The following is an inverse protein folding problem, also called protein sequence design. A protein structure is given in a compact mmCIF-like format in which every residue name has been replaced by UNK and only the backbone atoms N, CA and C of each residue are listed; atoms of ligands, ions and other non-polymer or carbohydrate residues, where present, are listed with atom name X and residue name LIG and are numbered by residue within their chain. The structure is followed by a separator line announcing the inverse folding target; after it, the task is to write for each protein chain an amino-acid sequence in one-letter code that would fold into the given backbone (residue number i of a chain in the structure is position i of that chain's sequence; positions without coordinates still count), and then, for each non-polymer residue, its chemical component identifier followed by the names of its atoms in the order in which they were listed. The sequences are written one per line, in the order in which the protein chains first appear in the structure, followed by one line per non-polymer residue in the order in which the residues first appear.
data_IF_609881593812
#
_entry.id   IF_609881593812
#
_cell.length_a   1.000
_cell.length_b   1.000
_cell.length_c   1.000
_cell.angle_alpha   90.00
_cell.angle_beta   90.00
_cell.angle_gamma   90.00
#
_symmetry.space_group_name_H-M   'P 1'
#
loop_
_entity.id
_entity.type
_entity.pdbx_description
1 polymer ?
#
# COMPACT_ATOMS: atom_id res chain seq x y z
N UNK A 1 26.34 -11.75 16.69
CA UNK A 1 24.83 -11.74 16.81
C UNK A 1 24.37 -9.92 16.81
N UNK A 2 25.53 -9.08 16.97
CA UNK A 2 25.10 -7.70 17.49
C UNK A 2 24.76 -7.52 16.01
N UNK A 3 25.00 -7.90 14.95
CA UNK A 3 24.51 -7.51 13.21
C UNK A 3 23.31 -7.87 13.44
N UNK A 4 22.82 -8.89 13.65
CA UNK A 4 21.13 -9.49 13.11
C UNK A 4 20.43 -8.70 14.20
N UNK A 5 20.69 -8.41 15.75
CA UNK A 5 19.74 -6.88 16.30
C UNK A 5 20.01 -5.71 15.54
N UNK A 6 21.06 -5.10 14.84
CA UNK A 6 21.10 -4.18 14.12
C UNK A 6 19.74 -4.57 13.08
N UNK A 7 20.06 -5.72 12.55
CA UNK A 7 19.21 -5.38 11.34
C UNK A 7 17.75 -5.66 11.27
N UNK A 8 17.63 -6.16 12.80
CA UNK A 8 16.28 -6.22 12.74
C UNK A 8 15.56 -5.44 13.45
N UNK A 9 16.15 -3.97 13.72
CA UNK A 9 16.17 -2.63 14.62
C UNK A 9 15.63 -1.63 13.02
N UNK A 10 16.35 -2.33 12.49
CA UNK A 10 16.72 -1.41 10.68
C UNK A 10 15.44 -1.58 9.97
N UNK A 11 14.87 -3.04 9.91
CA UNK A 11 13.77 -3.35 8.86
C UNK A 11 12.35 -3.16 9.52
N UNK A 12 12.61 -2.75 11.32
CA UNK A 12 11.77 -2.16 11.99
C UNK A 12 11.09 -0.62 11.61
N UNK A 13 12.41 0.34 11.75
CA UNK A 13 12.51 1.61 11.48
C UNK A 13 12.09 1.65 10.20
N UNK A 14 12.58 0.72 9.14
CA UNK A 14 11.98 1.09 7.86
C UNK A 14 10.78 0.93 7.52
N UNK A 15 9.98 -0.09 8.04
CA UNK A 15 8.69 0.03 8.20
C UNK A 15 7.95 1.20 8.58
N UNK A 16 8.04 1.91 9.47
CA UNK A 16 8.16 3.33 9.77
C UNK A 16 8.25 4.13 8.50
N UNK A 17 9.41 3.80 8.44
CA UNK A 17 10.03 5.36 7.50
C UNK A 17 9.08 4.99 5.86
N UNK A 18 9.12 3.88 5.37
CA UNK A 18 8.14 3.67 4.23
C UNK A 18 7.01 3.95 4.05
N UNK A 19 6.09 3.40 5.20
CA UNK A 19 4.73 3.54 5.23
C UNK A 19 4.20 5.27 5.51
N UNK A 20 5.41 6.05 6.43
CA UNK A 20 5.35 7.36 6.48
C UNK A 20 6.12 8.00 4.78
N UNK A 21 6.38 7.43 4.31
CA UNK A 21 6.84 7.86 2.99
C UNK A 21 8.21 8.71 3.60
N UNK A 22 8.93 9.10 4.25
CA UNK A 22 10.05 9.54 4.82
C UNK A 22 11.28 9.06 4.24
N UNK A 23 12.31 10.28 3.83
CA UNK A 23 13.59 10.19 2.77
C UNK A 23 14.15 11.25 3.54
N UNK A 24 15.13 10.82 4.22
CA UNK A 24 16.32 11.53 4.71
C UNK A 24 17.28 11.93 3.83
N UNK A 25 17.74 13.76 3.12
CA UNK A 25 18.93 14.17 2.74
C UNK A 25 20.19 13.60 3.53
N UNK A 26 21.12 13.34 2.45
CA UNK A 26 22.33 12.68 2.72
C UNK A 26 22.91 14.36 3.65
N UNK A 27 22.62 15.42 3.49
CA UNK A 27 22.77 16.27 4.62
C UNK A 27 22.75 16.60 5.45
N UNK A 28 21.05 16.38 5.76
CA UNK A 28 20.70 15.99 7.00
C UNK A 28 21.03 14.76 8.04
N UNK A 29 21.55 13.80 7.42
CA UNK A 29 22.21 12.74 8.23
C UNK A 29 23.54 13.05 8.38
N UNK A 30 24.72 13.83 7.73
CA UNK A 30 26.00 14.23 7.87
C UNK A 30 26.11 15.16 8.69
N UNK A 31 25.14 15.80 9.30
CA UNK A 31 24.62 16.82 9.65
C UNK A 31 24.45 16.34 11.60
N UNK A 32 23.64 15.59 11.56
CA UNK A 32 23.13 15.07 12.84
C UNK A 32 24.42 14.03 13.76
N UNK A 33 24.41 15.32 14.37
CA UNK A 33 25.79 14.90 15.72
C UNK A 33 25.24 14.63 16.95
N UNK A 34 23.87 14.87 17.31
CA UNK A 34 22.79 13.75 18.28
C UNK A 34 22.20 12.34 17.66
N UNK A 35 23.09 11.66 18.37
CA UNK A 35 22.34 9.94 17.77
C UNK A 35 23.21 8.84 19.24
N UNK A 36 22.23 8.20 19.70
CA UNK A 36 22.08 7.37 20.55
C UNK A 36 22.91 6.02 20.43
N UNK A 37 24.43 5.95 21.37
CA UNK A 37 25.51 4.86 21.68
C UNK A 37 24.99 3.73 21.89
N UNK A 38 23.34 3.92 22.75
CA UNK A 38 23.11 2.42 23.78
C UNK A 38 22.34 1.68 22.56
N UNK A 39 22.52 0.50 22.21
CA UNK A 39 21.48 -0.44 21.62
C UNK A 39 20.18 -0.32 22.06
N UNK A 40 20.10 -0.83 23.44
CA UNK A 40 18.69 -0.79 23.71
C UNK A 40 17.97 0.73 24.11
N UNK A 41 18.91 1.79 24.05
CA UNK A 41 18.17 2.79 24.29
C UNK A 41 17.50 3.31 22.35
N UNK A 42 18.06 2.46 21.24
CA UNK A 42 17.43 2.39 20.52
C UNK A 42 16.19 1.67 20.10
N UNK A 43 16.37 0.81 20.67
CA UNK A 43 14.85 -0.42 21.04
C UNK A 43 13.97 0.34 21.26
N UNK A 44 14.40 0.49 22.76
CA UNK A 44 13.21 1.14 23.40
C UNK A 44 12.03 2.23 22.74
N UNK A 45 13.54 3.26 22.60
CA UNK A 45 12.62 4.49 21.41
C UNK A 45 11.94 3.84 20.20
N UNK A 46 12.51 3.00 19.47
CA UNK A 46 11.97 2.63 18.43
C UNK A 46 10.50 2.05 19.00
N UNK A 47 10.51 1.49 19.74
CA UNK A 47 9.23 0.69 20.70
C UNK A 47 8.07 1.06 21.01
N UNK A 48 8.54 2.72 21.80
CA UNK A 48 7.96 3.93 21.72
C UNK A 48 7.11 4.70 20.67
N UNK A 49 7.89 4.63 20.44
CA UNK A 49 7.39 5.14 18.76
C UNK A 49 6.06 3.63 17.93
N UNK A 50 6.72 2.93 17.87
CA UNK A 50 5.61 2.31 17.11
C UNK A 50 4.65 1.35 17.67
N UNK A 51 4.30 1.58 19.46
CA UNK A 51 3.33 1.39 19.94
C UNK A 51 2.17 2.83 19.50
N UNK A 52 2.50 3.79 19.13
CA UNK A 52 1.79 5.00 18.53
C UNK A 52 1.18 4.96 17.64
N UNK A 53 2.07 3.96 16.60
CA UNK A 53 2.00 4.91 15.05
C UNK A 53 1.30 3.26 14.31
N UNK A 54 1.76 2.37 14.94
CA UNK A 54 1.45 0.78 13.86
C UNK A 54 -0.13 0.35 13.96
N UNK A 55 -0.67 0.63 14.56
CA UNK A 55 -2.06 0.53 14.44
C UNK A 55 -2.74 1.66 13.37
N UNK A 56 -2.41 2.66 13.56
CA UNK A 56 -3.00 3.79 12.31
C UNK A 56 -2.32 3.75 10.81
N UNK A 57 -0.88 2.95 11.16
CA UNK A 57 0.10 2.46 9.35
C UNK A 57 -1.32 1.27 9.29
N UNK A 58 -1.05 0.28 9.95
CA UNK A 58 -2.11 -0.63 9.60
C UNK A 58 -3.77 -0.42 9.04
N UNK A 59 -4.27 0.16 9.97
CA UNK A 59 -5.41 0.80 9.31
C UNK A 59 -5.45 1.62 8.28
N UNK A 60 -4.09 2.52 8.11
CA UNK A 60 -4.29 3.33 7.06
C UNK A 60 -4.30 2.59 5.32
N UNK A 61 -3.79 1.48 5.42
CA UNK A 61 -3.23 0.35 4.53
C UNK A 61 -4.89 -0.39 4.11
N UNK A 62 -5.11 -0.75 5.18
CA UNK A 62 -6.70 -1.53 5.14
C UNK A 62 -7.88 -0.72 4.43
N UNK A 63 -7.79 1.01 4.95
CA UNK A 63 -8.98 1.51 4.45
C UNK A 63 -8.13 1.91 3.01
N UNK A 64 -7.19 2.09 2.07
CA UNK A 64 -6.67 2.28 1.08
C UNK A 64 -6.71 0.90 0.12
N UNK A 65 -6.80 -0.57 0.49
CA UNK A 65 -7.81 -1.33 -0.14
C UNK A 65 -8.99 -1.17 0.01
N UNK A 66 -9.28 -1.09 0.71
CA UNK A 66 -11.13 -0.77 1.09
C UNK A 66 -11.39 0.15 -0.24
N UNK A 67 -10.80 1.14 0.21
CA UNK A 67 -11.56 2.41 -1.11
C UNK A 67 -11.29 1.93 -2.34
N UNK A 68 -10.03 1.35 -2.82
CA UNK A 68 -10.01 0.66 -4.14
C UNK A 68 -11.11 -0.49 -4.63
N UNK A 69 -11.02 -1.08 -3.68
CA UNK A 69 -12.18 -2.51 -4.20
C UNK A 69 -13.27 -1.56 -4.11
N UNK A 70 -13.97 -0.57 -3.23
CA UNK A 70 -14.81 -0.20 -3.37
C UNK A 70 -15.48 0.75 -4.77
N UNK A 71 -14.38 1.29 -5.18
CA UNK A 71 -13.99 2.14 -6.26
C UNK A 71 -14.47 1.41 -7.76
N UNK A 72 -13.59 0.79 -7.59
CA UNK A 72 -13.75 -0.83 -8.29
C UNK A 72 -15.08 -1.14 -8.85
N UNK A 73 -15.66 -1.80 -7.44
CA UNK A 73 -17.37 -1.86 -7.77
C UNK A 73 -17.85 -1.25 -8.47
N UNK A 74 -17.65 0.31 -7.77
CA UNK A 74 -19.10 1.43 -8.34
C UNK A 74 -18.64 1.60 -9.75
N UNK A 75 -17.47 1.89 -9.95
CA UNK A 75 -17.09 2.09 -11.38
C UNK A 75 -17.59 0.87 -12.63
N UNK A 76 -17.08 -0.65 -12.16
CA UNK A 76 -18.22 -1.30 -12.51
C UNK A 76 -19.70 -1.35 -12.95
N UNK A 77 -20.31 -1.33 -11.92
CA UNK A 77 -21.55 -1.26 -11.73
C UNK A 77 -22.66 0.43 -11.85
N UNK A 78 -21.47 1.53 -12.04
CA UNK A 78 -21.93 2.58 -12.36
C UNK A 78 -23.01 2.93 -13.20
N UNK A 79 -22.71 2.37 -14.48
CA UNK A 79 -23.72 2.05 -15.62
C UNK A 79 -25.03 1.38 -15.73
N UNK A 80 -25.32 1.06 -15.03
CA UNK A 80 -26.47 0.35 -14.38
C UNK A 80 -27.64 1.39 -13.77
N UNK A 81 -26.89 2.06 -13.06
CA UNK A 81 -27.06 3.01 -12.21
C UNK A 81 -28.01 4.29 -13.05
N UNK A 82 -27.98 3.99 -14.53
CA UNK A 82 -29.38 4.98 -15.67
C UNK A 82 -30.09 3.96 -15.75
N UNK A 83 -30.18 2.49 -15.69
CA UNK A 83 -31.19 1.73 -16.08
C UNK A 83 -31.86 1.05 -15.13
N UNK A 84 -33.62 1.36 -15.28
CA UNK A 84 -34.23 1.20 -13.61
C UNK A 84 -34.59 -0.32 -14.37
N UNK A 85 -33.60 -1.56 -13.94
CA UNK A 85 -33.61 -2.58 -13.97
C UNK A 85 -33.61 -3.27 -12.65
N UNK A 86 -34.92 -4.13 -12.38
CA UNK A 86 -34.64 -5.12 -10.94
C UNK A 86 -34.16 -6.00 -12.04
N UNK A 87 -32.86 -6.86 -10.89
CA UNK A 87 -32.29 -7.78 -11.94
C UNK A 87 -33.11 -9.11 -11.09
N UNK A 88 -33.36 -9.29 -9.97
CA UNK A 88 -34.70 -10.37 -9.71
C UNK A 88 -35.63 -10.87 -10.91
N UNK A 89 -36.06 -9.24 -11.06
CA UNK A 89 -36.80 -9.88 -12.38
C UNK A 89 -36.71 -10.61 -13.73
N UNK A 90 -35.22 -10.18 -13.77
CA UNK A 90 -34.48 -10.37 -15.01
C UNK A 90 -34.26 -11.98 -14.83
N UNK A 91 -33.91 -12.43 -13.72
CA UNK A 91 -33.22 -13.63 -13.33
C UNK A 91 -34.57 -14.78 -13.62
N UNK A 92 -36.05 -14.06 -12.64
CA UNK A 92 -36.96 -15.03 -13.24
C UNK A 92 -37.77 -15.01 -14.42
N UNK A 93 -36.82 -14.43 -15.38
CA UNK A 93 -37.88 -14.91 -16.93
C UNK A 93 -37.88 -16.55 -17.07
N UNK A 94 -38.88 -17.09 -17.34
CA UNK A 94 -38.84 -18.63 -17.29
C UNK A 94 -38.56 -18.76 -19.22
N UNK A 95 -38.81 -17.85 -20.09
CA UNK A 95 -38.56 -18.32 -21.65
C UNK A 95 -37.18 -17.46 -22.18
N UNK A 96 -36.98 -16.90 -21.20
CA UNK A 96 -35.48 -15.63 -21.39
C UNK A 96 -34.28 -15.61 -20.68
N UNK A 97 -33.09 -15.89 -21.26
CA UNK A 97 -31.74 -15.89 -20.77
C UNK A 97 -31.04 -14.05 -21.01
N UNK A 98 -30.79 -13.75 -19.63
CA UNK A 98 -29.72 -12.71 -19.99
C UNK A 98 -28.49 -12.64 -19.33
N UNK A 99 -27.77 -12.37 -20.02
CA UNK A 99 -26.22 -12.20 -19.80
C UNK A 99 -26.02 -10.71 -19.86
N UNK A 100 -25.01 -10.55 -18.92
CA UNK A 100 -24.27 -9.49 -18.38
C UNK A 100 -22.50 -9.52 -18.31
N UNK A 101 -22.10 -8.51 -19.67
CA UNK A 101 -20.50 -8.88 -19.77
C UNK A 101 -20.31 -7.51 -20.33
N UNK A 102 -18.97 -7.53 -20.51
CA UNK A 102 -17.98 -6.80 -21.57
C UNK A 102 -17.42 -7.59 -23.00
N UNK A 103 -17.49 -6.71 -23.93
CA UNK A 103 -17.15 -6.44 -25.08
C UNK A 103 -16.35 -5.75 -25.65
N UNK A 104 -15.44 -5.94 -26.44
CA UNK A 104 -14.71 -4.45 -27.66
C UNK A 104 -15.57 -3.57 -27.96
N UNK A 105 -15.25 -2.43 -27.68
CA UNK A 105 -16.17 -1.34 -28.45
C UNK A 105 -15.93 -1.36 -30.40
N UNK A 106 -14.55 -2.00 -30.41
CA UNK A 106 -14.74 -2.02 -32.07
C UNK A 106 -15.41 -3.89 -32.40
N UNK A 107 -16.01 -4.31 -31.54
CA UNK A 107 -16.81 -5.53 -32.07
C UNK A 107 -18.01 -5.33 -31.79
N UNK A 108 -18.51 -3.74 -30.94
CA UNK A 108 -20.11 -3.72 -31.08
C UNK A 108 -20.83 -3.48 -32.44
N UNK A 109 -20.66 -3.17 -33.32
CA UNK A 109 -20.58 -3.10 -34.49
C UNK A 109 -21.29 -4.35 -35.40
N UNK A 110 -20.36 -5.42 -35.18
CA UNK A 110 -20.57 -6.84 -35.17
C UNK A 110 -21.59 -7.66 -34.70
N UNK A 111 -21.86 -7.48 -33.39
CA UNK A 111 -22.58 -7.69 -32.77
C UNK A 111 -23.77 -7.35 -33.04
N UNK A 112 -24.13 -5.94 -33.61
CA UNK A 112 -25.25 -5.39 -33.87
C UNK A 112 -25.73 -5.72 -35.31
N UNK A 113 -24.99 -6.13 -36.24
CA UNK A 113 -25.31 -7.09 -37.32
C UNK A 113 -25.78 -8.45 -37.22
N UNK A 114 -24.90 -9.23 -36.37
CA UNK A 114 -24.85 -10.50 -36.24
C UNK A 114 -26.39 -10.79 -35.00
N UNK A 115 -26.94 -10.01 -34.77
CA UNK A 115 -28.17 -9.63 -33.62
C UNK A 115 -29.06 -9.95 -34.36
N UNK A 116 -29.02 -9.72 -35.35
CA UNK A 116 -30.83 -9.55 -36.36
C UNK A 116 -31.79 -9.45 -35.26
N UNK A 117 -33.18 -9.80 -35.92
CA UNK A 117 -34.34 -10.16 -34.52
C UNK A 117 -34.43 -10.87 -33.48
N UNK A 118 -33.13 -11.97 -33.47
CA UNK A 118 -33.02 -13.10 -32.11
C UNK A 118 -32.52 -12.80 -31.30
N UNK A 119 -31.76 -11.29 -31.05
CA UNK A 119 -31.26 -10.79 -29.75
C UNK A 119 -31.52 -9.50 -29.63
N UNK A 120 -31.56 -8.86 -28.23
CA UNK A 120 -31.46 -7.72 -27.94
C UNK A 120 -30.30 -7.92 -26.74
N UNK A 121 -29.75 -6.57 -27.16
CA UNK A 121 -28.27 -5.63 -26.19
C UNK A 121 -28.77 -4.05 -26.03
N UNK A 122 -28.58 -4.03 -24.69
CA UNK A 122 -28.97 -2.96 -23.95
C UNK A 122 -27.31 -3.06 -23.69
N UNK A 123 -26.73 -1.13 -24.82
CA UNK A 123 -25.64 -0.91 -24.28
C UNK A 123 -25.60 0.05 -22.60
N UNK A 124 -24.39 -0.47 -21.43
CA UNK A 124 -25.02 -0.15 -20.38
C UNK A 124 -23.80 0.69 -20.19
N UNK A 125 -22.19 0.91 -20.72
CA UNK A 125 -21.30 1.70 -20.50
C UNK A 125 -20.38 2.19 -21.95
N UNK A 126 -20.10 3.01 -21.90
CA UNK A 126 -19.38 3.19 -23.15
C UNK A 126 -17.97 2.73 -23.74
N UNK A 127 -17.70 2.05 -22.54
CA UNK A 127 -16.73 1.43 -22.19
C UNK A 127 -16.86 -0.27 -22.90
N UNK A 128 -17.95 -0.83 -23.16
CA UNK A 128 -18.43 -2.00 -23.64
C UNK A 128 -19.41 -3.09 -22.80
N UNK A 129 -19.89 -2.18 -21.76
CA UNK A 129 -20.59 -3.13 -21.24
C UNK A 129 -21.84 -3.08 -21.34
N UNK A 130 -22.13 -4.59 -21.35
CA UNK A 130 -24.04 -4.95 -22.38
C UNK A 130 -24.11 -5.84 -21.38
N UNK A 131 -26.10 -5.74 -21.67
CA UNK A 131 -26.72 -6.85 -21.01
C UNK A 131 -27.47 -7.48 -22.83
N UNK A 132 -26.81 -8.90 -22.60
CA UNK A 132 -27.28 -9.68 -23.55
C UNK A 132 -28.82 -10.31 -23.66
N UNK A 133 -30.11 -10.21 -24.29
CA UNK A 133 -31.46 -10.91 -23.85
C UNK A 133 -31.31 -11.62 -24.68
N UNK A 134 -31.89 -13.18 -24.75
CA UNK A 134 -32.18 -14.01 -25.61
C UNK A 134 -33.01 -14.88 -25.30
N UNK A 135 -33.97 -15.68 -26.06
CA UNK A 135 -35.01 -16.85 -25.55
C UNK A 135 -33.95 -18.02 -25.35
N UNK A 136 -34.32 -18.81 -24.40
CA UNK A 136 -34.22 -20.15 -23.95
C UNK A 136 -34.33 -20.78 -24.93
N UNK A 137 -34.78 -21.14 -25.52
CA UNK A 137 -34.37 -21.68 -27.44
C UNK A 137 -33.09 -21.17 -28.21
N UNK A 138 -32.88 -19.45 -28.36
CA UNK A 138 -32.14 -18.95 -28.83
C UNK A 138 -30.05 -19.50 -28.17
N UNK A 139 -30.43 -19.50 -26.77
CA UNK A 139 -29.40 -19.81 -26.45
C UNK A 139 -27.71 -20.17 -27.23
N UNK A 140 -27.53 -21.30 -28.22
CA UNK A 140 -26.76 -21.52 -29.05
C UNK A 140 -25.92 -20.19 -29.98
N UNK A 141 -27.57 -19.32 -30.26
CA UNK A 141 -27.09 -18.19 -31.14
C UNK A 141 -26.65 -17.49 -30.40
N UNK A 142 -27.26 -16.71 -29.15
CA UNK A 142 -26.55 -15.91 -28.36
C UNK A 142 -24.79 -16.65 -28.20
N UNK A 143 -25.02 -17.34 -27.64
CA UNK A 143 -23.31 -18.19 -26.80
C UNK A 143 -22.47 -17.85 -28.00
N UNK A 144 -23.02 -18.48 -29.40
CA UNK A 144 -22.08 -17.94 -31.09
C UNK A 144 -21.50 -16.43 -31.19
N UNK A 145 -22.55 -16.14 -31.50
CA UNK A 145 -22.83 -14.51 -31.44
C UNK A 145 -21.73 -13.57 -30.11
N UNK A 146 -21.68 -14.24 -29.25
CA UNK A 146 -20.68 -13.75 -27.89
C UNK A 146 -19.60 -13.92 -28.00
N UNK A 147 -19.36 -15.29 -28.76
CA UNK A 147 -18.33 -15.95 -29.00
C UNK A 147 -17.08 -15.26 -29.94
N UNK A 148 -18.09 -15.15 -30.89
CA UNK A 148 -17.39 -13.99 -32.02
C UNK A 148 -16.88 -12.81 -31.34
N UNK A 149 -17.58 -12.01 -30.72
CA UNK A 149 -17.11 -10.90 -30.25
C UNK A 149 -16.43 -10.34 -29.28
N UNK A 150 -15.78 -11.58 -28.61
CA UNK A 150 -14.65 -12.25 -27.22
C UNK A 150 -15.73 -10.99 -26.16
N UNK A 151 -16.87 -11.66 -25.92
CA UNK A 151 -18.05 -11.19 -25.01
C UNK A 151 -17.22 -11.97 -23.57
N UNK A 152 -16.72 -10.96 -22.57
CA UNK A 152 -16.21 -11.90 -21.24
C UNK A 152 -17.63 -11.68 -20.09
N UNK A 153 -18.42 -12.48 -19.73
CA UNK A 153 -19.62 -12.78 -18.89
C UNK A 153 -18.87 -12.22 -17.42
N UNK A 154 -19.59 -11.31 -16.96
CA UNK A 154 -19.66 -11.11 -15.68
C UNK A 154 -20.48 -11.19 -14.90
N UNK A 155 -20.23 -11.99 -13.31
CA UNK A 155 -21.37 -12.58 -12.64
C UNK A 155 -21.89 -11.44 -11.74
N UNK A 156 -23.43 -11.73 -12.25
CA UNK A 156 -24.64 -10.97 -11.15
C UNK A 156 -24.83 -11.24 -9.96
N UNK A 157 -24.63 -12.14 -9.78
CA UNK A 157 -24.50 -12.91 -7.84
C UNK A 157 -24.08 -11.75 -7.10
N UNK A 158 -22.98 -11.22 -7.22
CA UNK A 158 -22.11 -10.09 -6.38
C UNK A 158 -23.58 -9.49 -5.95
N UNK A 159 -25.08 -9.05 -6.86
CA UNK A 159 -25.74 -7.98 -6.25
C UNK A 159 -26.72 -8.81 -5.40
N UNK A 160 -26.53 -10.28 -5.21
CA UNK A 160 -27.30 -10.60 -4.18
C UNK A 160 -29.32 -10.42 -4.28
N UNK A 161 -29.95 -10.50 -2.98
CA UNK A 161 -31.37 -9.77 -3.43
C UNK A 161 -31.42 -8.38 -3.58
N UNK A 162 -30.23 -7.27 -3.49
CA UNK A 162 -30.46 -5.83 -3.39
C UNK A 162 -30.95 -5.87 -4.95
N UNK A 163 -31.11 -4.35 -5.02
CA UNK A 163 -31.42 -3.85 -6.15
C UNK A 163 -30.40 -2.60 -6.91
N UNK A 164 -30.01 -2.69 -8.16
CA UNK A 164 -28.52 -2.40 -8.20
C UNK A 164 -28.51 -0.44 -7.59
N UNK A 165 -30.11 0.01 -8.05
CA UNK A 165 -29.87 1.48 -7.21
C UNK A 165 -29.22 1.59 -5.76
N UNK A 166 -29.91 1.14 -5.19
CA UNK A 166 -29.46 0.57 -3.53
C UNK A 166 -28.20 0.52 -3.20
N UNK A 167 -27.70 -0.52 -3.61
CA UNK A 167 -26.23 -1.36 -3.98
C UNK A 167 -25.02 -0.27 -4.17
N UNK A 168 -25.81 0.61 -5.25
CA UNK A 168 -24.85 1.79 -5.66
C UNK A 168 -25.23 2.97 -5.09
N UNK A 169 -25.65 3.23 -4.15
CA UNK A 169 -26.07 4.07 -3.11
C UNK A 169 -25.87 3.99 -2.00
N UNK A 170 -25.58 2.49 -1.43
CA UNK A 170 -24.85 2.05 -0.03
C UNK A 170 -23.19 2.38 -0.10
N UNK A 171 -22.76 1.84 -1.19
CA UNK A 171 -21.34 1.72 -2.18
C UNK A 171 -20.73 3.31 -1.85
N UNK A 172 -21.65 4.46 -2.70
CA UNK A 172 -21.39 5.34 -2.57
C UNK A 172 -21.13 6.14 -1.30
N UNK A 173 -21.94 5.84 -0.35
CA UNK A 173 -21.94 5.85 1.44
C UNK A 173 -20.56 6.02 1.97
N UNK A 174 -20.44 4.43 1.99
CA UNK A 174 -19.13 3.49 2.15
C UNK A 174 -18.23 4.05 1.29
N UNK A 175 -17.80 4.42 0.28
CA UNK A 175 -17.36 5.10 -0.07
C UNK A 175 -16.47 6.62 0.58
N UNK A 176 -17.69 7.15 1.18
CA UNK A 176 -17.93 8.78 1.22
C UNK A 176 -17.01 8.63 3.11
N UNK A 177 -17.59 7.54 3.75
CA UNK A 177 -17.13 7.08 5.05
C UNK A 177 -15.78 6.55 4.93
N UNK A 178 -15.32 5.77 4.50
CA UNK A 178 -14.01 5.65 4.36
C UNK A 178 -13.00 6.23 3.38
N UNK A 179 -13.58 7.38 2.85
CA UNK A 179 -12.60 8.46 2.36
C UNK A 179 -12.89 9.85 3.99
N UNK A 180 -13.77 9.73 4.06
CA UNK A 180 -13.07 10.06 5.74
C UNK A 180 -12.60 10.11 6.55
N UNK A 181 -12.80 8.65 7.38
CA UNK A 181 -11.67 7.68 7.45
C UNK A 181 -10.22 7.76 7.26
N UNK A 182 -10.06 7.78 6.43
CA UNK A 182 -8.40 7.94 5.08
C UNK A 182 -8.22 9.38 5.83
N UNK A 183 -8.92 10.32 5.31
CA UNK A 183 -8.24 11.94 5.70
C UNK A 183 -8.17 11.51 7.27
N UNK A 184 -8.71 11.23 7.77
CA UNK A 184 -8.81 11.73 9.70
C UNK A 184 -7.39 10.86 9.78
N UNK A 185 -7.09 10.00 9.24
CA UNK A 185 -5.59 8.68 9.64
C UNK A 185 -4.41 9.27 8.68
N UNK A 186 -5.05 10.06 7.59
CA UNK A 186 -3.63 10.42 6.96
C UNK A 186 -3.26 11.83 7.57
N UNK A 187 -4.09 12.46 8.27
CA UNK A 187 -3.89 13.51 9.02
C UNK A 187 -3.17 13.24 10.21
N UNK A 188 -3.61 12.63 11.42
CA UNK A 188 -2.53 12.12 11.94
C UNK A 188 -1.17 11.12 12.28
N UNK A 189 -1.07 10.73 10.65
CA UNK A 189 0.17 10.21 10.31
C UNK A 189 0.79 11.42 10.29
N UNK A 190 0.44 11.87 9.39
CA UNK A 190 1.22 13.49 8.80
C UNK A 190 2.01 13.94 10.29
N UNK A 191 1.10 14.39 11.16
CA UNK A 191 1.18 15.33 12.83
C UNK A 191 2.39 14.48 13.04
N UNK A 192 1.87 12.99 12.99
CA UNK A 192 3.25 12.02 13.82
C UNK A 192 4.23 12.58 13.11
N UNK A 193 4.24 12.21 11.41
CA UNK A 193 6.02 12.45 11.01
C UNK A 193 6.51 13.88 11.03
N UNK A 194 5.79 14.99 11.13
CA UNK A 194 6.18 16.30 11.93
C UNK A 194 7.06 15.96 13.43
N UNK A 195 5.92 15.50 14.33
CA UNK A 195 6.16 15.71 15.66
C UNK A 195 7.78 14.36 15.97
N UNK A 196 7.60 13.54 15.32
CA UNK A 196 8.75 12.06 15.27
C UNK A 196 10.17 12.16 14.48
N UNK A 197 10.00 13.44 13.36
CA UNK A 197 11.32 13.50 12.37
C UNK A 197 12.37 13.35 12.99
N UNK A 198 12.71 14.11 13.98
CA UNK A 198 13.99 14.71 13.96
C UNK A 198 14.30 13.17 14.83
N UNK A 199 13.47 12.55 15.98
CA UNK A 199 13.72 11.40 16.30
C UNK A 199 14.26 10.02 15.62
N UNK A 200 13.32 10.36 14.22
CA UNK A 200 13.49 8.66 13.32
C UNK A 200 14.64 9.39 12.83
N UNK A 201 14.98 10.58 12.52
CA UNK A 201 16.39 10.76 11.77
C UNK A 201 17.56 10.59 12.53
N UNK A 202 17.47 10.71 14.15
CA UNK A 202 18.32 10.23 14.93
C UNK A 202 18.27 8.22 15.30
N UNK A 203 17.50 8.03 14.95
CA UNK A 203 17.54 6.39 15.07
C UNK A 203 18.62 6.38 13.88
N UNK A 204 17.25 6.75 12.75
CA UNK A 204 18.34 5.96 11.24
C UNK A 204 20.11 6.10 11.58
N UNK A 205 20.45 7.65 11.77
CA UNK A 205 22.09 7.76 12.08
C UNK A 205 22.69 6.99 12.74
N UNK A 206 21.85 6.79 14.12
CA UNK A 206 22.41 6.02 15.30
C UNK A 206 22.90 4.37 14.63
N UNK A 207 21.64 3.69 13.76
CA UNK A 207 22.11 2.62 13.48
C UNK A 207 22.62 1.88 12.01
N UNK A 208 22.67 3.51 11.57
CA UNK A 208 23.94 3.42 10.78
C UNK A 208 25.43 3.26 11.15
N UNK A 209 25.44 4.61 12.25
CA UNK A 209 26.88 4.50 13.24
C UNK A 209 27.40 3.27 13.62
N UNK A 210 26.11 2.73 14.02
CA UNK A 210 26.39 1.10 15.08
C UNK A 210 26.86 0.08 14.05
N UNK A 211 26.16 0.24 12.87
CA UNK A 211 26.62 -1.37 12.19
C UNK A 211 27.85 -1.25 11.64
N UNK A 212 28.54 0.39 11.19
CA UNK A 212 29.68 1.24 11.09
C UNK A 212 30.74 0.76 11.82
N UNK A 213 30.73 0.70 13.36
CA UNK A 213 31.58 0.49 13.93
C UNK A 213 31.72 -0.63 14.23
N UNK A 214 30.21 -1.34 13.99
CA UNK A 214 30.47 -3.14 14.24
C UNK A 214 31.07 -3.52 12.89
N UNK A 215 30.96 -3.32 11.80
CA UNK A 215 31.77 -3.66 10.35
C UNK A 215 33.27 -3.73 10.79
N UNK A 216 33.47 -2.33 11.03
CA UNK A 216 34.81 -1.67 11.05
C UNK A 216 35.68 -2.75 12.57
N UNK A 217 34.63 -2.78 13.10
CA UNK A 217 35.38 -3.53 14.66
C UNK A 217 36.15 -5.19 14.20
N UNK A 218 35.37 -5.52 13.26
CA UNK A 218 35.59 -6.57 12.46
C UNK A 218 36.45 -7.25 12.03
N UNK A 219 37.03 -5.67 11.17
CA UNK A 219 38.27 -5.59 10.29
C UNK A 219 39.99 -5.58 11.62
N UNK A 220 39.08 -5.01 12.37
CA UNK A 220 40.50 -5.06 13.56
C UNK A 220 41.05 -5.89 14.32
N UNK A 221 42.29 -5.80 14.09
CA UNK A 221 43.29 -6.92 14.80
C UNK A 221 42.35 -7.13 16.32
N UNK A 222 42.51 -8.78 16.98
CA UNK A 222 42.00 -8.38 18.33
C UNK A 222 43.25 -9.26 18.88
N UNK A 223 43.27 -8.82 20.34
CA UNK A 223 44.22 -9.61 20.93
C UNK A 223 43.50 -9.63 22.70
N UNK A 224 42.74 -11.08 22.78
CA UNK A 224 41.93 -11.33 24.32
C UNK A 224 40.55 -10.48 24.16
N UNK A 225 40.82 -9.69 25.26
CA UNK A 225 39.25 -8.20 25.30
C UNK A 225 40.37 -7.02 24.17
N UNK A 226 41.33 -7.13 24.01
CA UNK A 226 41.46 -5.76 23.45
C UNK A 226 41.49 -5.44 22.11
N UNK A 227 41.30 -4.80 21.70
CA UNK A 227 40.98 -4.20 19.48
C UNK A 227 42.07 -3.18 19.77
N UNK A 228 42.96 -3.64 18.41
CA UNK A 228 43.94 -3.17 17.91
C UNK A 228 43.56 -1.64 16.55
N UNK A 229 43.57 -0.52 16.98
CA UNK A 229 43.23 0.56 15.82
C UNK A 229 44.51 0.89 15.38
N UNK A 230 45.30 1.12 14.48
CA UNK A 230 46.14 1.63 13.59
C UNK A 230 45.62 2.54 12.42
N UNK A 231 45.92 3.73 12.17
CA UNK A 231 45.56 4.37 10.83
C UNK A 231 47.05 5.60 11.33
N UNK A 232 46.27 6.51 9.85
CA UNK A 232 46.90 7.80 9.31
C UNK A 232 46.45 8.48 9.49
N UNK A 233 47.28 9.89 10.48
CA UNK A 233 46.27 11.25 10.90
C UNK A 233 47.46 12.07 10.11
N UNK A 234 46.95 13.21 9.83
CA UNK A 234 47.34 14.12 9.39
C UNK A 234 47.88 15.07 10.31
N UNK A 235 49.71 15.38 10.54
CA UNK A 235 50.28 15.69 11.16
C UNK A 235 50.10 17.09 12.13
N UNK A 236 48.93 17.77 11.71
CA UNK A 236 48.47 18.94 12.39
C UNK A 236 46.98 18.50 13.33
N UNK A 237 46.61 17.26 13.32
CA UNK A 237 45.39 16.60 13.85
C UNK A 237 46.16 15.89 15.19
N UNK A 238 47.16 15.75 15.11
CA UNK A 238 47.47 14.19 15.80
C UNK A 238 47.25 14.92 17.56
N UNK A 239 47.47 16.21 17.85
CA UNK A 239 47.69 16.52 19.25
C UNK A 239 45.42 16.19 19.42
N UNK A 240 45.10 17.00 19.13
CA UNK A 240 43.25 17.17 18.80
C UNK A 240 42.69 15.96 18.90
N UNK A 241 43.33 14.79 18.02
CA UNK A 241 42.99 13.57 18.18
C UNK A 241 43.17 12.85 19.20
N UNK A 242 44.32 12.83 20.07
CA UNK A 242 45.00 12.53 21.29
C UNK A 242 43.74 12.74 22.25
N UNK A 243 43.81 14.10 22.26
CA UNK A 243 42.69 14.30 24.14
C UNK A 243 41.45 13.96 23.47
N UNK A 244 40.80 14.21 22.26
CA UNK A 244 39.46 13.30 22.01
C UNK A 244 39.40 11.90 22.46
N UNK A 245 40.28 11.12 22.53
CA UNK A 245 40.94 9.21 22.51
C UNK A 245 40.87 9.89 23.89
N UNK A 246 41.83 10.58 24.05
CA UNK A 246 41.90 10.70 26.24
C UNK A 246 40.35 10.94 26.74
N UNK A 247 39.51 11.78 26.19
CA UNK A 247 38.65 12.08 27.12
C UNK A 247 37.30 10.80 26.65
N UNK A 248 37.54 10.31 25.87
CA UNK A 248 36.49 8.84 25.78
C UNK A 248 37.03 8.08 26.87
N UNK A 249 38.30 7.95 27.06
CA UNK A 249 38.59 7.05 28.30
C UNK A 249 38.95 7.56 29.39
N UNK A 250 38.97 8.62 29.97
CA UNK A 250 38.52 9.72 30.97
C UNK A 250 36.95 9.33 31.61
N UNK A 251 35.81 9.45 30.39
CA UNK A 251 34.59 8.88 30.60
C UNK A 251 34.17 7.61 31.34
N UNK A 252 34.79 6.75 30.87
CA UNK A 252 34.48 5.36 31.28
C UNK A 252 35.17 5.27 33.00
N UNK A 253 36.06 5.88 33.45
CA UNK A 253 37.12 5.37 34.05
C UNK A 253 36.02 5.86 35.47
N UNK A 254 34.66 6.66 35.51
CA UNK A 254 33.71 7.24 36.11
C UNK A 254 32.27 6.26 36.53
#
# INVERSE_FOLDING_TARGET
NELISIDNLRTRLNRILTALNIKFKEEEVSKTTDYYINIFKIDKTLSELETVILNDINLFDELEQRKKKLLELYDEFSGFGKIDIDIKKLESFEFSILLYGRIDKFKMRILEKEAQDRLVFIPISKEGDIIAIASKKGKWALDSTLKKCDFVQKDLSIFGDKNIKELLNETLKEIREVNNQYKSIKSKLYDFTHDSYNTLLKLFVSLNIKESVILKRNDLYRSGKVYHLSGWIEGGLTEQATEEILKYNKAKSK
#
